data_IF_978433092863
#
_entry.id   IF_978433092863
#
_cell.length_a   1.000
_cell.length_b   1.000
_cell.length_c   1.000
_cell.angle_alpha   90.00
_cell.angle_beta   90.00
_cell.angle_gamma   90.00
#
_symmetry.space_group_name_H-M   'P 1'
#
loop_
_entity.id
_entity.type
_entity.pdbx_description
1 polymer ?
#
# COMPACT_ATOMS: atom_id res chain seq x y z
N UNK A 1 -6.30 -10.65 -12.48
CA UNK A 1 -6.89 -9.46 -12.42
C UNK A 1 -5.81 -8.10 -12.90
N UNK A 2 -6.54 -7.10 -14.02
CA UNK A 2 -5.79 -6.31 -14.19
C UNK A 2 -6.31 -5.22 -13.56
N UNK A 3 -5.64 -3.90 -13.52
CA UNK A 3 -5.94 -2.27 -13.36
C UNK A 3 -7.12 -2.13 -13.56
N UNK A 4 -7.90 -2.47 -15.00
CA UNK A 4 -8.95 -2.29 -15.49
C UNK A 4 -10.13 -2.73 -14.46
N UNK A 5 -10.01 -3.68 -13.86
CA UNK A 5 -11.06 -4.47 -12.69
C UNK A 5 -11.28 -3.69 -11.54
N UNK A 6 -10.06 -2.66 -11.29
CA UNK A 6 -9.77 -2.12 -9.55
C UNK A 6 -9.78 -0.80 -10.20
N UNK A 7 -9.79 -0.58 -11.52
CA UNK A 7 -9.73 1.49 -11.57
C UNK A 7 -10.59 2.17 -10.90
N UNK A 8 -11.74 2.29 -10.55
CA UNK A 8 -12.61 3.36 -9.51
C UNK A 8 -11.76 3.29 -8.22
N UNK A 9 -11.53 2.32 -7.38
CA UNK A 9 -11.02 2.48 -6.34
C UNK A 9 -9.44 2.63 -6.48
N UNK A 10 -8.71 2.31 -7.51
CA UNK A 10 -7.60 2.73 -7.42
C UNK A 10 -7.59 4.53 -7.59
N UNK A 11 -8.31 4.82 -8.64
CA UNK A 11 -8.43 6.65 -9.24
C UNK A 11 -8.87 7.30 -7.45
N UNK A 12 -9.07 6.50 -6.64
CA UNK A 12 -9.47 7.17 -5.58
C UNK A 12 -8.38 7.11 -4.17
N UNK A 13 -7.38 6.61 -4.92
CA UNK A 13 -6.19 6.95 -4.17
C UNK A 13 -6.21 6.27 -2.63
N UNK A 14 -7.02 5.00 -2.51
CA UNK A 14 -7.30 4.14 -1.42
C UNK A 14 -5.76 4.25 -1.10
N UNK A 15 -5.09 3.09 -1.49
CA UNK A 15 -3.82 2.67 -1.43
C UNK A 15 -2.76 3.01 -2.72
N UNK A 16 -2.15 2.76 -3.06
CA UNK A 16 -0.79 2.74 -3.73
C UNK A 16 0.40 2.47 -3.57
N UNK A 17 1.52 1.93 -4.27
CA UNK A 17 2.76 1.80 -4.67
C UNK A 17 3.65 2.93 -5.56
N UNK A 18 4.49 3.31 -4.69
CA UNK A 18 5.26 4.56 -5.30
C UNK A 18 6.43 4.00 -6.17
N UNK A 19 6.65 2.71 -5.77
CA UNK A 19 7.82 2.35 -6.36
C UNK A 19 9.01 2.25 -5.12
N UNK A 20 9.30 3.04 -3.99
CA UNK A 20 9.91 2.79 -3.06
C UNK A 20 9.78 1.78 -2.27
N UNK A 21 11.25 1.32 -1.59
CA UNK A 21 11.66 0.37 -0.82
C UNK A 21 11.87 0.94 0.70
N UNK A 22 11.66 -0.08 1.78
CA UNK A 22 12.11 -0.20 2.92
C UNK A 22 13.90 -0.64 2.86
N UNK A 23 14.44 -0.35 3.81
CA UNK A 23 16.14 -0.70 3.80
C UNK A 23 16.41 -2.09 3.47
N UNK A 24 15.53 -3.02 4.26
CA UNK A 24 15.78 -4.25 3.56
C UNK A 24 15.01 -4.80 1.81
N UNK A 25 14.85 -3.68 1.19
CA UNK A 25 14.86 -4.07 -0.31
C UNK A 25 12.97 -4.69 -0.30
N UNK A 26 12.28 -4.38 0.64
CA UNK A 26 10.86 -4.87 1.01
C UNK A 26 10.08 -3.71 0.19
N UNK A 27 8.73 -4.02 -0.60
CA UNK A 27 8.08 -3.09 -0.98
C UNK A 27 7.38 -2.41 -0.61
N UNK A 28 7.07 -1.35 -0.69
CA UNK A 28 6.24 -0.27 0.44
C UNK A 28 4.74 0.23 -0.09
N UNK A 29 3.71 -0.41 0.72
CA UNK A 29 2.43 -0.27 0.57
C UNK A 29 1.83 0.93 1.13
N UNK A 30 1.10 1.91 0.25
CA UNK A 30 1.29 3.33 1.33
C UNK A 30 -0.25 3.10 1.08
N UNK A 31 -1.02 3.31 2.69
CA UNK A 31 -2.36 4.39 2.77
C UNK A 31 -2.11 5.60 3.23
N UNK A 32 -2.67 6.66 2.43
CA UNK A 32 -2.16 8.10 2.35
C UNK A 32 -3.16 8.74 3.32
N UNK A 33 -3.57 9.87 4.05
CA UNK A 33 -4.02 10.48 4.89
C UNK A 33 -5.33 10.61 4.14
N UNK A 34 -6.30 10.28 4.36
CA UNK A 34 -8.33 10.31 4.19
C UNK A 34 -8.70 10.59 4.67
N UNK A 35 -10.22 11.35 4.68
CA UNK A 35 -11.24 11.79 5.09
C UNK A 35 -12.67 11.08 5.35
N UNK A 36 -12.44 10.12 4.44
CA UNK A 36 -13.36 8.90 3.90
C UNK A 36 -12.78 7.69 3.88
N UNK A 37 -11.92 7.20 4.90
CA UNK A 37 -11.69 5.62 4.83
C UNK A 37 -12.94 4.74 4.93
N UNK A 38 -14.32 5.29 5.55
CA UNK A 38 -15.21 4.87 5.97
C UNK A 38 -16.46 4.15 4.54
N UNK A 39 -16.13 5.04 3.85
CA UNK A 39 -16.92 5.08 2.68
C UNK A 39 -16.58 3.78 1.90
N UNK A 40 -15.05 3.16 1.69
CA UNK A 40 -14.91 2.21 0.81
C UNK A 40 -15.83 0.80 1.89
N UNK A 41 -16.51 0.06 0.17
CA UNK A 41 -16.85 -1.29 0.85
C UNK A 41 -15.17 -2.70 0.80
N UNK A 42 -15.78 -2.90 1.67
CA UNK A 42 -14.73 -4.33 2.32
C UNK A 42 -14.12 -4.72 1.16
N UNK A 43 -15.22 -5.38 0.04
CA UNK A 43 -14.78 -6.27 -1.27
C UNK A 43 -13.80 -5.34 -1.98
N UNK A 44 -13.59 -3.75 -2.15
CA UNK A 44 -13.28 -3.14 -3.43
C UNK A 44 -12.03 -2.62 -2.79
N UNK A 45 -11.56 -2.74 -1.25
CA UNK A 45 -10.24 -2.58 -1.01
C UNK A 45 -9.56 -4.22 -0.94
N UNK A 46 -10.36 -5.22 -0.27
CA UNK A 46 -9.74 -6.55 -0.59
C UNK A 46 -9.25 -6.63 -2.26
N UNK A 47 -9.68 -6.30 -3.30
CA UNK A 47 -9.87 -6.43 -4.67
C UNK A 47 -8.03 -5.71 -4.96
N UNK A 48 -8.16 -4.31 -4.52
CA UNK A 48 -7.30 -3.14 -4.39
C UNK A 48 -6.18 -3.71 -4.12
N UNK A 49 -5.79 -4.10 -2.83
CA UNK A 49 -4.64 -4.51 -2.13
C UNK A 49 -4.18 -6.25 -2.88
N UNK A 50 -5.01 -6.51 -3.17
CA UNK A 50 -4.96 -8.12 -4.38
C UNK A 50 -4.16 -7.57 -5.37
N UNK A 51 -4.93 -6.81 -6.18
CA UNK A 51 -3.87 -6.11 -7.28
C UNK A 51 -2.74 -5.76 -6.95
N UNK A 52 -2.66 -4.87 -5.97
CA UNK A 52 -1.34 -4.31 -5.87
C UNK A 52 -0.11 -4.79 -4.95
N UNK A 53 -0.92 -6.17 -4.85
CA UNK A 53 0.50 -6.98 -4.28
C UNK A 53 1.45 -8.02 -5.16
N UNK A 54 0.00 -7.68 -5.91
CA UNK A 54 0.62 -8.79 -7.43
C UNK A 54 1.50 -8.18 -8.67
N UNK A 55 1.78 -6.17 -7.93
CA UNK A 55 2.83 -5.54 -8.56
C UNK A 55 4.01 -6.42 -8.78
N UNK A 56 4.78 -6.23 -7.25
CA UNK A 56 6.24 -6.69 -7.48
C UNK A 56 6.23 -8.33 -7.58
N UNK A 57 7.54 -8.03 -8.24
CA UNK A 57 7.78 -9.53 -8.51
C UNK A 57 7.90 -10.16 -7.28
N UNK A 58 8.04 -11.56 -7.69
CA UNK A 58 7.69 -12.72 -6.41
C UNK A 58 9.08 -12.43 -5.61
N UNK A 59 10.35 -11.95 -5.87
CA UNK A 59 11.56 -12.03 -5.23
C UNK A 59 11.17 -10.84 -4.62
N UNK A 60 10.54 -9.94 -4.56
CA UNK A 60 10.61 -8.34 -4.02
C UNK A 60 9.98 -8.81 -3.01
N UNK A 61 8.82 -9.61 -3.15
CA UNK A 61 7.50 -9.71 -2.34
C UNK A 61 7.46 -11.18 -0.97
N UNK A 62 8.98 -11.54 -1.21
CA UNK A 62 9.99 -12.64 -0.51
C UNK A 62 10.33 -12.15 0.29
N UNK A 63 10.62 -10.44 0.53
CA UNK A 63 11.60 -9.54 1.79
C UNK A 63 9.79 -9.23 2.64
N UNK A 64 9.05 -9.16 1.92
CA UNK A 64 7.36 -8.81 3.03
C UNK A 64 7.69 -7.45 2.81
N UNK A 65 6.34 -6.91 2.81
CA UNK A 65 5.69 -5.55 2.54
C UNK A 65 5.96 -4.66 3.97
N UNK A 66 6.23 -3.68 3.94
CA UNK A 66 6.31 -2.41 4.82
C UNK A 66 5.02 -1.36 4.28
N UNK A 67 3.87 -1.87 5.37
CA UNK A 67 2.31 -1.26 5.16
C UNK A 67 3.00 0.01 5.89
N UNK A 68 2.47 1.36 5.37
CA UNK A 68 2.43 2.70 5.32
C UNK A 68 0.94 3.14 5.80
N UNK A 69 0.35 3.26 6.69
CA UNK A 69 -0.84 3.94 7.10
C UNK A 69 -0.75 5.27 8.03
N UNK A 70 -1.10 6.41 6.65
CA UNK A 70 -1.25 7.92 7.46
C UNK A 70 -2.59 7.80 7.77
N UNK A 71 -2.85 7.97 8.78
CA UNK A 71 -3.73 8.55 10.01
C UNK A 71 -4.13 9.50 10.27
N UNK A 72 -2.82 10.72 9.89
CA UNK A 72 -3.38 12.52 9.65
C UNK A 72 -4.62 12.25 9.37
N UNK A 73 -5.43 12.91 10.42
CA UNK A 73 -6.81 14.10 9.76
C UNK A 73 -8.45 12.38 9.74
N UNK A 74 -7.51 11.16 10.48
CA UNK A 74 -8.81 10.16 10.12
C UNK A 74 -9.04 9.90 11.49
N UNK A 75 -9.79 9.29 11.40
CA UNK A 75 -10.74 8.54 13.24
C UNK A 75 -9.94 7.66 13.11
N UNK A 76 -9.40 7.47 14.48
CA UNK A 76 -8.74 6.40 15.22
C UNK A 76 -9.64 4.97 14.92
N UNK A 77 -10.77 4.73 14.88
CA UNK A 77 -11.21 3.49 14.77
C UNK A 77 -11.45 2.62 13.69
N UNK A 78 -10.87 3.63 12.15
CA UNK A 78 -10.67 3.26 11.05
C UNK A 78 -9.49 2.00 11.04
N UNK A 79 -8.72 2.24 12.17
CA UNK A 79 -7.15 1.61 11.84
C UNK A 79 -7.66 0.12 11.82
N UNK A 80 -8.40 -0.37 12.72
CA UNK A 80 -8.68 -1.87 13.80
C UNK A 80 -8.93 -2.96 12.06
N UNK A 81 -10.19 -1.88 11.95
CA UNK A 81 -10.65 -2.98 10.94
C UNK A 81 -9.79 -3.30 9.34
N UNK A 82 -8.88 -1.98 9.14
CA UNK A 82 -7.93 -1.82 7.78
C UNK A 82 -7.27 -2.93 8.00
N UNK A 83 -6.49 -3.15 9.62
CA UNK A 83 -5.19 -4.16 9.75
C UNK A 83 -6.00 -5.47 9.72
N UNK A 84 -7.48 -5.28 10.36
CA UNK A 84 -7.82 -6.80 9.88
C UNK A 84 -8.01 -7.50 8.66
N UNK A 85 -8.72 -6.52 8.00
CA UNK A 85 -8.70 -6.69 6.36
C UNK A 85 -7.00 -7.52 5.92
N UNK A 86 -6.04 -6.52 6.12
CA UNK A 86 -4.55 -6.90 5.46
C UNK A 86 -4.70 -8.31 5.73
N UNK A 87 -4.21 -8.54 7.10
CA UNK A 87 -4.64 -9.58 7.88
C UNK A 87 -4.88 -11.16 7.35
N UNK A 88 -6.36 -10.78 7.24
CA UNK A 88 -7.26 -11.66 6.30
C UNK A 88 -7.11 -12.07 5.21
N UNK A 89 -6.66 -11.10 3.71
CA UNK A 89 -6.81 -11.12 2.69
C UNK A 89 -5.31 -10.30 1.64
N UNK A 90 -4.51 -10.23 2.69
CA UNK A 90 -3.37 -9.71 1.99
C UNK A 90 -2.99 -10.83 1.16
N UNK A 91 -2.06 -11.04 -0.07
CA UNK A 91 -1.56 -12.30 -0.55
C UNK A 91 -0.25 -12.54 -0.77
N UNK A 92 0.22 -11.72 0.28
CA UNK A 92 1.86 -11.47 0.32
C UNK A 92 2.17 -11.52 1.95
N UNK A 93 3.39 -11.80 2.31
CA UNK A 93 3.69 -11.14 3.53
C UNK A 93 3.73 -10.28 3.99
N UNK A 94 3.70 -9.20 5.40
CA UNK A 94 3.75 -8.11 5.69
C UNK A 94 4.25 -8.54 6.61
N UNK A 95 5.68 -7.33 6.66
CA UNK A 95 6.98 -7.29 7.66
C UNK A 95 6.26 -6.93 8.39
N UNK A 96 6.09 -5.42 8.52
CA UNK A 96 5.56 -4.06 9.65
C UNK A 96 4.45 -3.33 8.65
N UNK A 97 3.64 -2.87 9.71
CA UNK A 97 2.52 -2.06 9.50
C UNK A 97 2.90 -0.87 10.59
N UNK A 98 3.50 0.33 9.80
CA UNK A 98 3.61 1.43 10.41
C UNK A 98 2.81 2.58 10.00
N UNK A 99 2.46 2.82 11.60
CA UNK A 99 0.71 3.45 11.81
C UNK A 99 1.50 4.93 12.12
N UNK A 100 1.48 6.04 11.25
CA UNK A 100 1.45 7.31 11.51
C UNK A 100 0.59 8.13 12.15
N UNK A 101 0.65 9.10 13.39
CA UNK A 101 -0.50 9.68 14.33
C UNK A 101 -0.23 11.05 14.07
N UNK A 102 -1.15 11.26 14.34
CA UNK A 102 -1.85 13.11 14.71
C UNK A 102 -1.00 13.47 15.70
N UNK A 103 -0.23 15.14 14.97
CA UNK A 103 0.81 15.49 16.66
C UNK A 103 0.13 15.37 17.89
N UNK A 104 -0.84 15.69 17.98
CA UNK A 104 -2.20 16.36 18.78
C UNK A 104 -2.19 14.79 19.52
N UNK A 105 -1.95 13.57 19.29
CA UNK A 105 -1.36 12.44 19.67
C UNK A 105 -1.06 11.66 20.99
N UNK A 106 0.40 12.26 20.62
CA UNK A 106 1.36 11.92 21.45
C UNK A 106 1.45 12.32 22.81
N UNK A 107 1.01 13.79 22.87
CA UNK A 107 -0.03 14.54 24.15
C UNK A 107 -1.00 14.00 25.27
N UNK A 108 -1.93 13.32 24.33
CA UNK A 108 -3.00 12.31 25.15
C UNK A 108 -2.29 10.95 25.56
N UNK A 109 -2.72 10.11 26.45
CA UNK A 109 -2.44 9.24 26.91
C UNK A 109 -1.93 7.78 26.01
N UNK A 110 -1.40 6.95 26.33
CA UNK A 110 -0.44 5.84 25.56
C UNK A 110 -2.03 5.36 25.06
N UNK A 111 -2.84 5.13 24.20
CA UNK A 111 -3.59 4.29 23.35
C UNK A 111 -2.75 3.01 23.25
N UNK A 112 -3.14 1.97 23.93
CA UNK A 112 -3.11 1.08 23.74
C UNK A 112 -3.40 0.60 22.28
N UNK A 113 -2.62 -0.01 21.18
CA UNK A 113 -3.46 -0.73 19.98
C UNK A 113 -4.18 -1.71 21.35
N UNK A 114 -5.68 -2.30 21.34
CA UNK A 114 -6.10 -2.80 22.02
C UNK A 114 -5.36 -4.64 21.47
N UNK A 115 -5.58 -5.49 22.76
CA UNK A 115 -4.77 -7.17 22.88
C UNK A 115 -4.86 -7.68 20.96
N UNK A 116 -5.28 -7.16 20.38
CA UNK A 116 -5.47 -8.00 18.95
C UNK A 116 -4.18 -8.31 18.68
N UNK A 117 -3.40 -9.20 18.68
CA UNK A 117 -2.23 -9.85 18.09
C UNK A 117 -2.35 -9.87 16.42
N UNK A 118 -1.69 -9.23 15.96
CA UNK A 118 -1.93 -9.06 14.15
C UNK A 118 -0.76 -10.23 13.99
N UNK A 119 -0.51 -10.87 13.18
CA UNK A 119 0.78 -11.95 12.99
C UNK A 119 1.96 -11.08 12.37
N UNK A 120 1.84 -9.97 12.06
CA UNK A 120 2.58 -8.85 11.26
C UNK A 120 2.95 -7.33 12.85
N UNK A 121 4.09 -7.22 12.61
CA UNK A 121 4.60 -6.16 13.82
C UNK A 121 4.07 -5.04 13.02
N UNK A 122 3.15 -4.16 14.24
CA UNK A 122 2.95 -2.96 14.04
C UNK A 122 3.11 -1.96 14.99
N UNK A 123 3.98 -1.06 13.95
CA UNK A 123 4.13 0.22 14.80
C UNK A 123 3.45 1.84 14.70
N UNK A 124 3.51 2.35 15.66
CA UNK A 124 2.91 3.64 15.81
C UNK A 124 4.30 4.65 16.12
N UNK A 125 3.88 5.53 14.93
CA UNK A 125 5.37 6.46 14.91
C UNK A 125 4.93 7.39 14.14
N UNK A 126 5.94 8.90 14.78
CA UNK A 126 5.90 10.41 13.36
C UNK A 126 6.49 9.85 12.22
N UNK A 127 6.60 11.13 11.44
CA UNK A 127 6.65 11.34 10.04
C UNK A 127 8.53 10.83 10.03
N UNK A 128 9.20 11.51 10.78
CA UNK A 128 10.52 11.32 11.67
C UNK A 128 10.40 9.93 12.20
N UNK A 129 9.88 8.81 12.49
CA UNK A 129 9.92 7.70 12.91
C UNK A 129 10.04 6.55 11.64
N UNK A 130 9.79 7.48 10.72
CA UNK A 130 9.55 6.18 9.33
C UNK A 130 11.13 6.16 8.76
N UNK A 131 12.19 6.94 9.04
CA UNK A 131 13.33 7.40 8.76
C UNK A 131 14.44 6.23 8.95
N UNK A 132 13.82 5.22 9.98
CA UNK A 132 14.38 4.11 10.68
C UNK A 132 14.10 2.55 9.88
N UNK A 133 13.05 3.06 8.99
CA UNK A 133 12.61 1.60 8.61
C UNK A 133 12.88 1.89 6.74
N UNK A 134 12.59 2.81 6.14
CA UNK A 134 12.24 3.76 5.40
C UNK A 134 13.64 4.54 5.18
N UNK A 135 14.50 4.72 4.08
CA UNK A 135 15.08 5.57 3.83
C UNK A 135 14.45 6.94 2.86
N UNK A 136 14.66 8.29 3.15
CA UNK A 136 13.93 9.62 2.94
C UNK A 136 13.60 9.50 1.42
N UNK A 137 14.58 9.11 0.31
CA UNK A 137 14.68 8.87 -1.15
C UNK A 137 14.00 7.52 -1.67
N UNK A 138 13.25 7.01 -0.42
CA UNK A 138 12.19 6.24 -0.90
C UNK A 138 11.21 6.54 -0.69
N UNK A 139 10.85 7.64 -0.05
CA UNK A 139 9.17 7.94 0.55
C UNK A 139 8.97 8.92 0.01
N UNK A 140 7.66 9.22 -0.24
CA UNK A 140 7.12 10.46 -1.26
C UNK A 140 6.85 11.99 0.02
N UNK A 141 6.94 12.93 -1.27
CA UNK A 141 6.77 14.36 0.02
C UNK A 141 6.06 14.58 0.68
N UNK A 142 4.97 13.59 0.66
CA UNK A 142 3.79 14.31 2.05
C UNK A 142 4.03 12.98 3.17
N UNK A 143 5.78 12.38 3.50
CA UNK A 143 6.37 11.96 4.11
C UNK A 143 7.45 12.29 4.28
N UNK A 144 8.21 13.64 3.56
CA UNK A 144 9.12 14.05 3.79
C UNK A 144 9.87 13.66 3.34
N UNK A 145 9.68 12.85 2.35
CA UNK A 145 10.80 11.95 1.29
C UNK A 145 11.04 13.05 0.23
N UNK A 146 11.95 12.21 -1.04
CA UNK A 146 12.12 13.02 -1.92
C UNK A 146 12.09 11.99 -3.26
N UNK A 147 11.12 10.98 -3.08
CA UNK A 147 10.69 10.08 -4.49
C UNK A 147 9.24 10.85 -5.16
N UNK A 148 9.66 11.03 -5.99
CA UNK A 148 8.92 11.57 -6.86
C UNK A 148 7.45 10.83 -7.25
N UNK A 149 6.33 10.79 -6.79
CA UNK A 149 5.31 9.51 -7.28
C UNK A 149 3.72 10.38 -7.97
N UNK A 150 3.87 10.39 -9.49
CA UNK A 150 2.22 11.18 -9.62
C UNK A 150 1.36 10.06 -9.60
N UNK A 151 0.41 10.10 -9.51
CA UNK A 151 -0.28 8.60 -9.25
C UNK A 151 -1.72 8.75 -10.07
N UNK A 152 -1.97 9.84 -10.88
CA UNK A 152 -2.28 10.02 -12.39
C UNK A 152 -1.52 8.92 -13.22
N UNK A 153 -0.80 9.59 -13.43
CA UNK A 153 0.91 9.13 -14.82
C UNK A 153 0.77 7.54 -14.22
N UNK A 154 1.17 7.61 -13.35
CA UNK A 154 1.14 5.69 -12.91
C UNK A 154 0.01 4.92 -12.76
N UNK A 155 -0.98 5.22 -12.94
CA UNK A 155 -2.36 4.71 -13.43
C UNK A 155 -2.13 4.89 -15.14
N UNK A 156 -2.34 6.17 -15.64
CA UNK A 156 -2.23 5.95 -17.13
C UNK A 156 -1.03 4.69 -18.00
N UNK A 157 0.16 4.93 -17.34
CA UNK A 157 1.19 3.98 -17.47
C UNK A 157 1.21 2.55 -17.16
N UNK A 158 0.31 2.17 -15.93
CA UNK A 158 0.16 1.00 -15.85
C UNK A 158 -0.92 0.45 -16.47
N UNK A 159 -1.84 1.22 -16.83
CA UNK A 159 -3.05 0.55 -17.62
C UNK A 159 -2.64 0.29 -19.29
N UNK A 160 -2.00 1.08 -19.82
CA UNK A 160 -1.10 0.88 -21.05
C UNK A 160 -0.96 -0.41 -21.28
N UNK A 161 0.54 -0.17 -20.21
CA UNK A 161 1.29 -1.52 -19.76
C UNK A 161 0.93 -2.74 -19.82
N UNK A 162 -0.37 -2.81 -18.69
CA UNK A 162 -0.99 -4.64 -18.80
C UNK A 162 -1.61 -4.62 -20.18
N UNK A 163 -2.32 -3.73 -21.03
CA UNK A 163 -2.50 -3.56 -22.27
C UNK A 163 -1.27 -4.25 -23.34
N UNK A 164 -0.61 -3.66 -23.32
CA UNK A 164 0.65 -4.28 -24.35
C UNK A 164 1.30 -5.47 -23.93
N UNK A 165 1.25 -5.67 -22.57
CA UNK A 165 1.23 -7.03 -22.14
C UNK A 165 0.83 -8.66 -22.71
N UNK A 166 -0.41 -8.16 -22.62
CA UNK A 166 -1.17 -8.95 -22.87
C UNK A 166 -2.08 -9.15 -24.56
N UNK A 167 -1.47 -8.09 -25.13
CA UNK A 167 -1.29 -8.51 -26.72
C UNK A 167 -0.32 -8.85 -26.92
N UNK A 168 1.07 -8.51 -26.85
CA UNK A 168 2.51 -9.23 -26.66
C UNK A 168 2.41 -11.19 -26.57
N UNK A 169 1.53 -11.27 -24.91
CA UNK A 169 1.44 -12.92 -25.23
C UNK A 169 0.21 -13.54 -26.33
N UNK A 170 -0.86 -12.19 -26.54
CA UNK A 170 -1.70 -12.81 -27.59
C UNK A 170 -1.14 -13.69 -28.84
N UNK A 171 0.19 -12.45 -29.68
CA UNK A 171 1.13 -12.07 -30.34
C UNK A 171 1.84 -13.92 -30.41
N UNK A 172 2.39 -13.89 -29.08
CA UNK A 172 3.60 -14.85 -29.27
C UNK A 172 2.26 -16.87 -29.35
N UNK A 173 1.13 -16.71 -28.81
CA UNK A 173 0.67 -18.08 -28.62
C UNK A 173 0.22 -18.24 -30.05
N UNK A 174 -0.16 -17.15 -30.67
CA UNK A 174 -0.64 -16.93 -32.57
C UNK A 174 0.65 -17.54 -32.94
N UNK A 175 1.86 -17.63 -32.70
CA UNK A 175 2.82 -18.00 -33.50
C UNK A 175 3.67 -19.12 -33.37
N UNK A 176 3.05 -19.69 -32.23
CA UNK A 176 3.31 -20.93 -31.56
C UNK A 176 1.91 -21.92 -31.73
N UNK A 177 1.00 -21.43 -32.53
CA UNK A 177 0.39 -22.49 -33.44
C UNK A 177 0.32 -22.20 -34.61
N UNK A 178 1.79 -21.71 -35.24
CA UNK A 178 2.14 -22.30 -36.79
C UNK A 178 3.01 -22.89 -37.02
#
# INVERSE_FOLDING_TARGET
>A
MKAMDVLPILKEKVAYLSGGRDKRGGPILTFPARSNHDRIRQEDLRRLISYLACIPSEEVCKRGFTVIVDMRGSKWDSIKPLLKILQESFPCCIHIALIIKPDNFWQKQRTNFGSSKFEFETNMVSLEGLTKVVDPSQLTPEFDGCLEYNHEEWIEIRVAFEEYISNAAHMLSRLEEL
#
